data_IF_322304249170
#
_entry.id   IF_322304249170
#
_cell.length_a   1.000
_cell.length_b   1.000
_cell.length_c   1.000
_cell.angle_alpha   90.00
_cell.angle_beta   90.00
_cell.angle_gamma   90.00
#
_symmetry.space_group_name_H-M   'P 1'
#
loop_
_entity.id
_entity.type
_entity.pdbx_description
1 polymer ?
#
# COMPACT_ATOMS: atom_id res chain seq x y z
N UNK A 1 -29.80 -44.68 16.72
CA UNK A 1 -28.44 -43.22 16.83
C UNK A 1 -28.39 -42.96 15.87
N UNK A 2 -29.72 -41.72 15.39
CA UNK A 2 -29.18 -41.13 13.99
C UNK A 2 -30.61 -39.80 14.04
N UNK A 3 -30.40 -39.21 15.32
CA UNK A 3 -31.57 -37.99 15.71
C UNK A 3 -31.13 -37.36 16.22
N UNK A 4 -29.67 -36.87 16.73
CA UNK A 4 -29.12 -35.68 17.16
C UNK A 4 -28.21 -35.23 16.71
N UNK A 5 -28.09 -35.13 15.50
CA UNK A 5 -26.93 -34.56 14.25
C UNK A 5 -27.95 -33.43 13.78
N UNK A 6 -29.00 -33.62 13.33
CA UNK A 6 -29.74 -32.49 12.36
C UNK A 6 -30.17 -31.64 13.22
N UNK A 7 -30.09 -30.45 14.88
CA UNK A 7 -30.73 -29.70 15.01
C UNK A 7 -29.25 -28.57 14.95
N UNK A 8 -27.97 -29.36 14.97
CA UNK A 8 -27.09 -28.46 15.10
C UNK A 8 -26.97 -27.71 13.47
N UNK A 9 -27.39 -28.17 12.32
CA UNK A 9 -27.09 -27.71 10.93
C UNK A 9 -28.15 -26.59 10.47
N UNK A 10 -29.48 -26.30 11.16
CA UNK A 10 -30.46 -25.65 11.34
C UNK A 10 -30.08 -23.88 11.82
N UNK A 11 -29.39 -23.78 12.86
CA UNK A 11 -28.92 -22.43 13.62
C UNK A 11 -27.38 -21.54 12.80
N UNK A 12 -28.31 -20.95 12.58
CA UNK A 12 -27.17 -19.21 12.06
C UNK A 12 -26.52 -20.02 10.45
N UNK A 13 -27.25 -19.15 9.42
CA UNK A 13 -26.85 -19.20 8.06
C UNK A 13 -26.32 -17.77 7.98
N UNK A 14 -26.27 -16.53 9.70
CA UNK A 14 -26.15 -15.36 9.38
C UNK A 14 -25.25 -15.27 8.38
N UNK A 15 -24.78 -14.65 7.56
CA UNK A 15 -23.61 -14.64 6.86
C UNK A 15 -22.68 -13.59 7.55
N UNK A 16 -21.98 -14.23 8.35
CA UNK A 16 -20.72 -13.11 8.99
C UNK A 16 -20.18 -12.20 8.23
N UNK A 17 -20.23 -10.90 7.78
CA UNK A 17 -19.81 -9.88 7.51
C UNK A 17 -19.20 -8.74 8.47
N UNK A 18 -18.09 -9.45 8.55
CA UNK A 18 -17.60 -8.29 8.92
C UNK A 18 -16.52 -7.61 8.21
N UNK A 19 -17.24 -6.61 8.43
CA UNK A 19 -16.34 -5.16 8.34
C UNK A 19 -15.19 -4.43 9.04
N UNK A 20 -13.85 -4.46 8.61
CA UNK A 20 -13.24 -3.93 9.74
C UNK A 20 -12.06 -2.67 8.55
N UNK A 21 -12.23 -1.48 9.73
CA UNK A 21 -11.55 -0.30 8.69
C UNK A 21 -10.62 0.08 9.63
N UNK A 22 -9.33 1.00 9.19
CA UNK A 22 -8.23 1.17 10.02
C UNK A 22 -7.68 2.03 9.12
N UNK A 23 -7.56 3.18 9.86
CA UNK A 23 -6.42 4.25 9.35
C UNK A 23 -5.13 4.93 10.34
N UNK A 24 -4.39 4.60 9.65
CA UNK A 24 -3.12 4.95 10.17
C UNK A 24 -2.42 6.02 9.48
N UNK A 25 -1.90 6.82 10.06
CA UNK A 25 -0.65 7.98 9.53
C UNK A 25 0.15 8.58 10.25
N UNK A 26 0.77 8.95 9.42
CA UNK A 26 2.65 9.13 10.08
C UNK A 26 2.73 11.05 9.14
N UNK A 27 3.71 11.35 9.30
CA UNK A 27 4.11 12.30 9.21
C UNK A 27 5.92 12.64 8.76
N UNK A 28 5.70 13.03 7.47
CA UNK A 28 7.06 12.90 6.57
C UNK A 28 7.55 14.15 6.03
N UNK A 29 8.92 14.45 6.30
CA UNK A 29 9.52 15.81 6.02
C UNK A 29 9.65 15.70 4.58
N UNK A 30 9.40 14.96 3.88
CA UNK A 30 9.40 14.87 2.49
C UNK A 30 8.36 15.52 1.54
N UNK A 31 8.60 16.67 0.24
CA UNK A 31 7.23 17.16 -0.85
C UNK A 31 6.51 16.53 -0.97
N UNK A 32 5.17 16.46 -1.31
CA UNK A 32 3.86 15.84 -1.68
C UNK A 32 3.92 15.32 -2.70
N UNK A 33 5.03 15.91 -3.80
CA UNK A 33 5.28 15.48 -5.39
C UNK A 33 6.57 14.05 -4.78
N UNK A 34 6.96 13.87 -4.28
CA UNK A 34 7.68 12.82 -3.84
C UNK A 34 7.46 12.07 -3.36
N UNK A 35 6.19 11.99 -2.14
CA UNK A 35 6.10 10.89 -1.17
C UNK A 35 4.82 10.21 -2.78
N UNK A 36 4.34 11.23 -2.96
CA UNK A 36 3.16 10.73 -4.35
C UNK A 36 4.41 10.16 -5.15
N UNK A 37 5.16 10.35 -6.19
CA UNK A 37 6.10 10.08 -6.73
C UNK A 37 6.00 8.11 -6.25
N UNK A 38 6.79 8.16 -5.52
CA UNK A 38 6.71 6.44 -4.45
C UNK A 38 5.64 5.78 -4.83
N UNK A 39 4.76 6.37 -3.99
CA UNK A 39 3.25 5.51 -4.03
C UNK A 39 2.46 5.67 -5.04
N UNK A 40 2.54 5.99 -6.43
CA UNK A 40 2.39 5.78 -7.43
C UNK A 40 2.98 5.18 -8.53
N UNK A 41 4.95 5.12 -8.05
CA UNK A 41 5.71 4.14 -8.84
C UNK A 41 4.90 2.45 -8.60
N UNK A 42 3.71 2.20 -8.76
CA UNK A 42 3.69 0.90 -8.91
C UNK A 42 4.56 -0.55 -9.11
N UNK A 43 5.85 0.03 -10.18
CA UNK A 43 6.57 -0.90 -10.09
C UNK A 43 7.75 -0.99 -9.03
N UNK A 44 8.11 -0.64 -8.45
CA UNK A 44 8.98 -0.13 -7.01
C UNK A 44 8.15 -0.21 -5.50
N UNK A 45 7.74 -1.60 -5.59
CA UNK A 45 7.71 -2.03 -4.24
C UNK A 45 8.25 -2.93 -2.99
N UNK A 46 9.49 -2.42 -3.40
CA UNK A 46 10.96 -2.55 -2.50
C UNK A 46 10.65 -2.42 -0.99
N UNK A 47 9.50 -1.05 -0.73
CA UNK A 47 9.56 -0.67 0.36
C UNK A 47 8.35 -1.06 1.25
N UNK A 48 7.46 -1.65 0.74
CA UNK A 48 6.61 -2.23 1.00
C UNK A 48 6.59 -3.93 1.87
N UNK A 49 6.13 -3.99 2.85
CA UNK A 49 6.13 -5.05 4.02
C UNK A 49 5.61 -6.05 3.61
N UNK A 50 4.73 -6.17 2.66
CA UNK A 50 3.55 -7.24 1.92
C UNK A 50 4.08 -7.95 1.10
N UNK A 51 4.73 -7.12 -0.02
CA UNK A 51 4.86 -6.95 -1.26
C UNK A 51 6.34 -7.67 -1.59
N UNK A 52 6.44 -8.52 -2.73
CA UNK A 52 7.46 -8.47 -3.23
C UNK A 52 8.22 -7.88 -4.35
N UNK A 53 7.43 -8.35 -5.45
CA UNK A 53 7.72 -7.55 -6.86
C UNK A 53 6.05 -7.46 -7.55
N UNK A 54 5.98 -6.56 -8.46
CA UNK A 54 4.88 -6.99 -9.03
C UNK A 54 4.99 -6.71 -10.92
N UNK A 55 3.92 -7.06 -11.79
CA UNK A 55 4.39 -7.29 -12.58
C UNK A 55 4.19 -6.05 -13.82
N UNK A 56 4.30 -4.71 -13.10
CA UNK A 56 3.97 -3.74 -13.97
C UNK A 56 5.36 -2.96 -14.99
N UNK A 57 4.94 -2.86 -15.65
CA UNK A 57 5.53 -2.38 -16.64
C UNK A 57 6.34 -1.05 -16.27
N UNK A 58 7.69 -1.00 -16.08
CA UNK A 58 8.69 0.28 -15.94
C UNK A 58 7.80 1.84 -16.60
N UNK A 59 7.64 2.98 -16.13
CA UNK A 59 6.56 4.33 -16.54
C UNK A 59 5.32 3.90 -16.51
N UNK A 60 4.46 3.13 -16.12
CA UNK A 60 3.76 3.01 -16.41
C UNK A 60 2.46 3.82 -15.17
N UNK A 61 2.13 4.98 -15.39
CA UNK A 61 1.09 5.72 -14.27
C UNK A 61 0.17 5.27 -13.94
N UNK A 62 -0.33 5.21 -12.49
CA UNK A 62 -1.14 4.36 -12.00
C UNK A 62 -3.00 5.12 -12.48
N UNK A 63 -3.51 4.71 -13.28
CA UNK A 63 -5.02 5.26 -13.74
C UNK A 63 -6.16 3.88 -12.87
N UNK A 64 -7.49 4.91 -13.01
CA UNK A 64 -8.38 4.01 -12.95
C UNK A 64 -8.49 2.80 -14.01
N UNK A 65 -9.24 1.51 -13.17
CA UNK A 65 -9.83 0.48 -14.24
C UNK A 65 -8.25 -0.40 -14.18
N UNK A 66 -6.67 0.06 -14.15
CA UNK A 66 -5.68 -0.96 -14.15
C UNK A 66 -5.52 -2.06 -13.43
N UNK A 67 -5.26 -2.85 -13.66
CA UNK A 67 -5.29 -4.31 -13.07
C UNK A 67 -3.81 -5.03 -13.23
N UNK A 68 -3.20 -5.01 -12.31
CA UNK A 68 -2.08 -6.12 -11.90
C UNK A 68 -1.76 -6.95 -11.25
N UNK A 69 -0.96 -7.67 -11.63
CA UNK A 69 -0.85 -8.88 -10.68
C UNK A 69 0.50 -8.23 -10.22
N UNK A 70 0.34 -8.70 -8.73
CA UNK A 70 1.60 -8.47 -7.80
C UNK A 70 1.95 -10.20 -6.47
N UNK A 71 3.36 -10.14 -6.44
CA UNK A 71 3.81 -11.26 -5.63
C UNK A 71 3.43 -10.68 -4.30
N UNK A 72 3.04 -11.67 -2.91
CA UNK A 72 3.53 -11.43 -1.67
C UNK A 72 4.55 -11.96 -1.25
N UNK A 73 5.45 -11.49 0.12
CA UNK A 73 6.03 -11.58 0.65
C UNK A 73 6.31 -12.56 1.01
N UNK A 74 4.97 -13.03 2.14
CA UNK A 74 5.35 -14.39 2.70
C UNK A 74 4.99 -15.81 2.02
N UNK A 75 4.24 -15.30 0.46
CA UNK A 75 4.05 -16.87 -0.37
C UNK A 75 4.39 -16.15 -1.39
N UNK A 76 4.68 -17.24 -2.70
CA UNK A 76 5.27 -16.86 -4.19
C UNK A 76 3.68 -17.09 -4.52
N UNK A 77 2.30 -16.37 -3.88
CA UNK A 77 1.48 -16.34 -4.50
C UNK A 77 0.67 -15.51 -5.38
N UNK A 78 0.64 -15.39 -6.52
CA UNK A 78 0.39 -14.05 -6.61
C UNK A 78 -1.06 -13.67 -6.81
N UNK A 79 -1.24 -12.01 -6.20
CA UNK A 79 -2.86 -11.34 -6.43
C UNK A 79 -2.98 -10.44 -7.22
N UNK A 80 -3.96 -10.27 -7.52
CA UNK A 80 -4.72 -9.48 -8.29
C UNK A 80 -5.22 -8.12 -7.45
N UNK A 81 -4.38 -6.89 -8.17
CA UNK A 81 -4.60 -5.38 -7.48
C UNK A 81 -4.98 -4.57 -8.79
N UNK A 82 -6.21 -4.15 -8.45
CA UNK A 82 -7.17 -3.48 -9.28
C UNK A 82 -7.22 -1.97 -8.44
N UNK A 83 -7.02 -0.84 -9.51
CA UNK A 83 -6.64 0.66 -9.46
C UNK A 83 -8.23 0.94 -9.44
N UNK A 84 -8.79 1.42 -8.38
CA UNK A 84 -10.20 1.79 -8.34
C UNK A 84 -10.37 3.27 -8.41
N UNK A 85 -9.75 4.13 -7.94
CA UNK A 85 -9.41 5.59 -7.81
C UNK A 85 -8.19 5.87 -7.60
N UNK A 86 -7.90 6.81 -8.74
CA UNK A 86 -6.64 7.73 -8.50
C UNK A 86 -6.83 9.73 -8.53
N UNK A 87 -6.44 10.20 -7.56
CA UNK A 87 -6.43 11.37 -7.49
C UNK A 87 -5.14 11.80 -7.67
N UNK A 88 -4.12 12.33 -8.57
CA UNK A 88 -3.24 12.77 -8.62
C UNK A 88 -2.85 13.62 -7.38
N UNK A 89 -1.51 13.65 -6.66
CA UNK A 89 -0.99 13.92 -5.06
C UNK A 89 -1.97 14.10 -4.13
N UNK A 90 -2.94 13.53 -4.24
CA UNK A 90 -4.60 13.45 -2.93
C UNK A 90 -4.56 12.06 -2.44
N UNK A 91 -4.98 10.89 -3.42
CA UNK A 91 -5.24 10.17 -3.14
C UNK A 91 -5.17 8.69 -4.04
N UNK A 92 -4.86 7.80 -3.88
CA UNK A 92 -4.90 6.57 -4.48
C UNK A 92 -5.66 5.02 -3.73
N UNK A 93 -6.37 4.89 -4.26
CA UNK A 93 -7.55 3.65 -3.94
C UNK A 93 -7.46 2.35 -4.70
N UNK A 94 -7.19 1.37 -4.15
CA UNK A 94 -6.70 0.54 -5.19
C UNK A 94 -7.93 -0.78 -3.98
N UNK A 95 -8.27 -1.67 -4.64
CA UNK A 95 -8.79 -2.92 -4.26
C UNK A 95 -7.99 -4.37 -4.59
N UNK A 96 -7.69 -4.90 -3.27
CA UNK A 96 -7.03 -6.53 -3.78
C UNK A 96 -7.79 -7.48 -3.60
N UNK A 97 -7.70 -8.17 -4.69
CA UNK A 97 -8.33 -9.44 -5.22
C UNK A 97 -7.20 -10.45 -5.29
N UNK A 98 -7.44 -10.98 -3.66
CA UNK A 98 -6.12 -12.17 -3.25
C UNK A 98 -7.11 -13.51 -3.31
N UNK A 99 -8.71 -13.40 -2.20
CA UNK A 99 -9.31 -14.22 -1.49
C UNK A 99 -10.85 -14.51 -2.30
N UNK A 100 -11.00 -15.53 -2.73
CA UNK A 100 -12.84 -15.36 -3.23
C UNK A 100 -13.63 -15.13 -1.53
N UNK A 101 -14.33 -14.24 -1.53
CA UNK A 101 -15.06 -13.84 -0.65
C UNK A 101 -14.71 -12.91 0.48
N UNK A 102 -13.69 -12.43 0.18
CA UNK A 102 -12.65 -11.54 0.96
C UNK A 102 -12.64 -9.93 -0.05
N UNK A 103 -12.94 -8.93 0.53
CA UNK A 103 -12.90 -7.92 -0.40
C UNK A 103 -11.86 -6.84 0.58
N UNK A 104 -10.79 -6.67 0.13
CA UNK A 104 -8.93 -5.71 0.58
C UNK A 104 -9.95 -4.42 -0.28
N UNK A 105 -9.50 -3.52 0.73
CA UNK A 105 -9.65 -1.68 0.18
C UNK A 105 -8.46 -1.05 0.44
N UNK A 106 -7.28 -0.53 0.02
CA UNK A 106 -6.58 0.24 0.05
C UNK A 106 -6.75 1.31 0.02
N UNK A 107 -6.71 2.54 0.89
CA UNK A 107 -6.83 4.02 0.35
C UNK A 107 -5.23 4.71 0.92
N UNK A 108 -4.04 5.39 -0.23
CA UNK A 108 -3.59 6.36 0.79
C UNK A 108 -4.06 7.78 -0.13
N UNK A 109 -3.65 8.23 1.11
CA UNK A 109 -3.76 9.93 1.27
C UNK A 109 -3.24 10.51 1.16
N UNK A 110 -2.15 11.85 0.79
CA UNK A 110 -1.48 11.97 0.82
C UNK A 110 -2.21 13.69 0.91
N UNK A 111 -1.45 14.25 2.08
CA UNK A 111 -2.15 16.22 2.58
C UNK A 111 -0.81 16.96 2.69
N UNK A 112 -0.94 18.18 2.13
CA UNK A 112 0.07 19.01 2.63
C UNK A 112 -0.06 19.62 4.37
N UNK A 113 0.74 19.46 4.96
CA UNK A 113 0.66 20.26 6.54
C UNK A 113 1.58 21.12 6.97
N UNK A 114 1.38 22.12 7.86
CA UNK A 114 2.75 22.82 7.86
C UNK A 114 3.66 22.73 8.45
N UNK A 115 3.81 21.23 8.49
CA UNK A 115 5.47 21.37 9.27
C UNK A 115 5.76 19.86 8.31
N UNK A 116 5.24 19.82 6.67
CA UNK A 116 5.62 18.79 6.15
C UNK A 116 4.29 18.08 5.69
N UNK A 117 4.23 16.81 5.06
CA UNK A 117 3.50 15.93 4.17
C UNK A 117 2.44 15.18 5.48
N UNK A 118 1.33 14.77 5.24
CA UNK A 118 0.58 13.83 5.67
C UNK A 118 0.22 12.68 5.24
N UNK A 119 1.10 11.10 5.61
CA UNK A 119 0.23 10.32 5.05
C UNK A 119 -0.92 9.54 5.33
N UNK A 120 -1.67 9.59 5.22
CA UNK A 120 -3.02 8.69 5.68
C UNK A 120 -3.19 7.38 5.02
N UNK A 121 -2.78 6.28 5.38
CA UNK A 121 -3.05 4.80 4.76
C UNK A 121 -4.02 4.33 5.63
N UNK A 122 -5.00 3.99 4.39
CA UNK A 122 -6.38 3.24 5.33
C UNK A 122 -6.48 2.47 4.77
N UNK A 123 -6.84 0.87 5.27
CA UNK A 123 -7.00 -0.35 4.87
C UNK A 123 -8.41 -0.68 5.42
N UNK A 124 -9.67 -1.74 4.35
CA UNK A 124 -10.45 -1.63 4.68
C UNK A 124 -10.93 -3.55 4.14
N UNK A 125 -11.46 -3.69 5.17
CA UNK A 125 -11.47 -5.02 4.58
C UNK A 125 -12.83 -5.92 5.12
N UNK A 126 -13.52 -6.55 4.07
CA UNK A 126 -15.29 -7.14 3.99
C UNK A 126 -14.85 -8.55 3.55
N UNK A 127 -15.71 -9.38 4.58
CA UNK A 127 -16.13 -10.62 4.31
C UNK A 127 -15.75 -11.56 5.19
N UNK A 128 -16.04 -12.75 5.30
CA UNK A 128 -16.16 -13.57 6.17
C UNK A 128 -14.99 -13.99 7.42
N UNK A 129 -13.56 -13.62 6.09
CA UNK A 129 -12.64 -14.09 6.63
C UNK A 129 -11.91 -12.68 7.16
N UNK A 130 -12.68 -11.78 7.46
CA UNK A 130 -11.63 -10.52 7.57
C UNK A 130 -11.10 -10.20 9.20
N UNK A 131 -11.72 -10.80 9.96
CA UNK A 131 -10.91 -10.62 11.45
C UNK A 131 -9.97 -11.54 11.47
N UNK A 132 -10.05 -12.77 10.71
CA UNK A 132 -8.64 -13.50 10.61
C UNK A 132 -7.25 -13.05 10.01
N UNK A 133 -7.74 -12.23 8.48
CA UNK A 133 -6.63 -12.18 8.09
C UNK A 133 -5.98 -10.57 8.93
N UNK A 134 -7.39 -10.01 9.08
CA UNK A 134 -6.59 -8.41 9.74
C UNK A 134 -5.70 -8.99 11.16
N UNK A 135 -5.95 -9.58 12.04
CA UNK A 135 -5.09 -10.66 12.64
C UNK A 135 -3.62 -11.26 12.01
N UNK A 136 -3.50 -11.47 11.76
CA UNK A 136 -2.59 -12.00 10.60
C UNK A 136 -1.79 -10.45 10.04
N UNK A 137 -2.57 -9.39 9.08
CA UNK A 137 -1.88 -8.78 8.35
C UNK A 137 -1.37 -7.21 9.17
N UNK A 138 -2.32 -7.08 10.36
CA UNK A 138 -2.09 -5.70 11.55
C UNK A 138 -0.90 -5.62 11.47
N UNK A 139 0.70 -6.15 12.03
CA UNK A 139 1.33 -5.53 12.46
C UNK A 139 2.34 -5.42 11.06
N UNK A 140 1.81 -5.54 10.06
CA UNK A 140 2.61 -5.57 8.75
C UNK A 140 1.87 -4.27 8.02
N UNK A 141 0.24 -4.01 8.17
CA UNK A 141 -0.31 -2.72 7.66
C UNK A 141 0.15 -1.26 8.41
N UNK A 142 0.38 -1.83 10.03
CA UNK A 142 0.67 -0.67 10.77
C UNK A 142 2.39 -0.06 10.21
N UNK A 143 3.16 -1.18 9.63
CA UNK A 143 4.45 -0.63 9.39
C UNK A 143 4.05 -0.36 7.80
N UNK A 144 3.57 -0.19 6.98
CA UNK A 144 3.12 0.07 6.04
C UNK A 144 3.49 1.76 5.50
N UNK A 145 3.21 2.62 6.52
CA UNK A 145 3.21 4.08 6.38
C UNK A 145 4.18 4.13 6.90
N UNK A 146 5.41 3.29 7.85
CA UNK A 146 6.34 4.14 8.51
C UNK A 146 7.27 3.46 7.39
N UNK A 147 7.20 2.68 7.03
CA UNK A 147 8.26 2.22 5.89
C UNK A 147 8.03 2.77 4.23
N UNK A 148 7.03 3.33 4.15
CA UNK A 148 7.12 4.36 3.04
C UNK A 148 7.43 5.77 3.37
N UNK A 149 7.20 6.34 4.55
CA UNK A 149 7.85 7.95 4.86
C UNK A 149 9.49 7.44 4.76
N UNK A 150 10.30 6.25 5.70
CA UNK A 150 11.75 6.03 5.90
C UNK A 150 12.44 6.01 4.16
N UNK A 151 11.61 5.27 3.33
CA UNK A 151 12.00 5.02 2.14
C UNK A 151 12.14 6.22 1.31
N UNK A 152 11.28 7.34 1.05
CA UNK A 152 10.87 8.50 0.60
C UNK A 152 12.29 9.50 1.08
N UNK A 153 12.40 9.70 2.76
CA UNK A 153 13.46 10.08 3.13
C UNK A 153 14.99 10.17 2.87
N UNK A 154 15.23 8.52 2.64
CA UNK A 154 15.93 7.84 2.26
C UNK A 154 16.44 8.16 0.90
N UNK A 155 15.30 8.26 -0.23
CA UNK A 155 15.68 8.42 -1.56
C UNK A 155 16.24 10.08 -1.63
N UNK A 156 15.51 11.27 -0.77
CA UNK A 156 15.25 12.38 -0.83
C UNK A 156 16.86 12.86 -0.27
N UNK A 157 17.44 12.08 0.91
CA UNK A 157 18.75 12.25 1.19
C UNK A 157 19.63 12.10 0.29
N UNK A 158 19.34 10.72 -0.24
CA UNK A 158 20.57 10.58 -1.81
C UNK A 158 20.44 11.40 -3.03
N UNK A 159 19.17 11.53 -2.78
CA UNK A 159 19.29 13.17 -4.35
C UNK A 159 20.00 14.25 -3.83
N UNK A 160 20.22 14.52 -2.09
CA UNK A 160 20.95 15.86 -1.84
C UNK A 160 22.49 15.13 -2.23
N UNK A 161 22.62 13.94 -1.52
CA UNK A 161 24.23 13.55 -1.33
C UNK A 161 24.57 13.43 -2.77
N UNK A 162 23.96 13.19 -3.93
CA UNK A 162 24.12 12.98 -4.95
C UNK A 162 24.51 14.10 -5.55
N UNK A 163 24.47 15.04 -5.70
CA UNK A 163 24.23 16.96 -6.09
C UNK A 163 25.64 17.20 -5.92
N UNK A 164 26.46 16.37 -5.05
CA UNK A 164 28.31 16.90 -4.74
C UNK A 164 29.18 16.22 -5.52
N UNK A 165 29.02 16.32 -7.05
CA UNK A 165 29.88 16.02 -8.06
C UNK A 165 29.99 17.04 -8.83
N UNK A 166 31.33 17.64 -8.46
CA UNK A 166 32.51 18.32 -9.54
C UNK A 166 31.60 19.74 -10.49
N UNK A 167 31.33 20.15 -9.77
CA UNK A 167 31.83 21.92 -10.37
C UNK A 167 33.46 22.23 -10.03
N UNK A 168 34.33 21.32 -11.07
CA UNK A 168 35.64 21.78 -10.87
C UNK A 168 35.89 22.92 -11.49
N UNK A 169 36.17 24.08 -10.70
CA UNK A 169 36.84 25.45 -11.05
C UNK A 169 37.52 25.29 -12.01
N UNK A 170 38.08 25.31 -13.32
CA UNK A 170 39.00 25.38 -14.10
C UNK A 170 38.66 26.75 -14.73
N UNK A 171 38.88 27.93 -13.59
CA UNK A 171 39.16 29.07 -14.18
C UNK A 171 40.51 29.49 -13.68
N UNK A 172 41.36 29.69 -14.18
CA UNK A 172 43.08 29.90 -14.24
C UNK A 172 43.62 30.41 -15.51
N UNK A 173 43.48 31.59 -16.08
CA UNK A 173 44.50 32.30 -17.26
C UNK A 173 45.99 31.71 -16.75
N UNK A 174 46.76 31.28 -17.75
CA UNK A 174 48.42 31.82 -18.32
C UNK A 174 48.48 30.95 -19.42
#
# INVERSE_FOLDING_TARGET
MRGWLSKFIHRKRRRFCASLVRTYREISSASVDELWLKVADLTDVSWHPLLKSTNVPHGLVPKPGLIFQAVTRFSPIPIQIFVERVNPREMLSIRVLAIPGVEERVTYQVESTVCGTCLSYSVTLRGWLSPLIWSLSRPYVDRVARSLVEAVEKTALQAVSGKKKSLDDSCFDF
#
